data_IF_078875943076
#
_entry.id   IF_078875943076
#
_cell.length_a   1.000
_cell.length_b   1.000
_cell.length_c   1.000
_cell.angle_alpha   90.00
_cell.angle_beta   90.00
_cell.angle_gamma   90.00
#
_symmetry.space_group_name_H-M   'P 1'
#
loop_
_entity.id
_entity.type
_entity.pdbx_description
1 polymer ?
#
# COMPACT_ATOMS: atom_id res chain seq x y z
N UNK A 1 -14.02 13.42 0.95
CA UNK A 1 -13.87 12.00 0.18
C UNK A 1 -12.22 11.43 0.89
N UNK A 2 -12.44 10.79 2.11
CA UNK A 2 -11.54 9.83 2.39
C UNK A 2 -10.79 8.80 1.21
N UNK A 3 -9.69 9.15 0.34
CA UNK A 3 -9.33 8.74 -0.43
C UNK A 3 -8.33 7.32 -0.37
N UNK A 4 -8.22 7.17 0.68
CA UNK A 4 -6.98 6.07 1.36
C UNK A 4 -7.44 5.19 2.69
N UNK A 5 -8.79 5.38 3.14
CA UNK A 5 -9.58 4.65 3.95
C UNK A 5 -9.64 3.22 3.54
N UNK A 6 -9.90 3.10 2.38
CA UNK A 6 -9.95 1.60 2.04
C UNK A 6 -8.73 0.97 2.03
N UNK A 7 -7.63 1.28 1.99
CA UNK A 7 -6.25 1.04 2.30
C UNK A 7 -5.77 -0.17 3.25
N UNK A 8 -5.78 0.43 4.21
CA UNK A 8 -5.64 0.19 5.41
C UNK A 8 -6.25 -1.22 6.28
N UNK A 9 -7.10 -1.98 5.89
CA UNK A 9 -7.72 -3.16 6.45
C UNK A 9 -6.47 -4.25 6.08
N UNK A 10 -6.12 -4.43 4.97
CA UNK A 10 -5.36 -4.93 3.95
C UNK A 10 -3.98 -5.03 4.14
N UNK A 11 -3.41 -3.95 4.54
CA UNK A 11 -1.86 -3.35 4.50
C UNK A 11 -1.76 -3.96 6.14
N UNK A 12 -3.01 -3.96 7.03
CA UNK A 12 -2.87 -4.07 8.34
C UNK A 12 -2.92 -5.89 8.52
N UNK A 13 -3.74 -6.49 7.81
CA UNK A 13 -3.73 -7.91 7.68
C UNK A 13 -2.43 -9.07 7.45
N UNK A 14 -1.61 -7.88 6.30
CA UNK A 14 -0.31 -8.53 6.00
C UNK A 14 0.40 -7.94 6.44
N UNK A 15 1.07 -6.82 7.60
CA UNK A 15 1.74 -6.88 8.36
C UNK A 15 1.41 -7.42 9.81
N UNK A 16 0.21 -7.53 10.35
CA UNK A 16 0.59 -8.48 11.28
C UNK A 16 0.80 -9.99 11.38
N UNK A 17 0.59 -10.67 10.04
CA UNK A 17 1.05 -12.18 10.12
C UNK A 17 2.69 -12.13 9.45
N UNK A 18 3.72 -11.09 9.37
CA UNK A 18 5.14 -10.87 9.50
C UNK A 18 5.64 -10.28 10.82
N UNK A 19 4.84 -10.30 11.83
CA UNK A 19 5.38 -9.91 12.69
C UNK A 19 5.38 -11.05 13.45
N UNK A 20 7.17 -11.62 13.69
CA UNK A 20 7.24 -12.60 14.36
C UNK A 20 7.87 -12.81 16.05
N UNK A 21 7.27 -11.57 16.63
CA UNK A 21 7.52 -11.68 18.32
C UNK A 21 6.03 -10.98 18.96
N UNK A 22 5.28 -11.90 19.42
CA UNK A 22 3.91 -12.68 19.49
C UNK A 22 3.20 -11.13 20.32
N UNK A 23 4.33 -10.51 21.08
CA UNK A 23 3.68 -9.17 22.22
C UNK A 23 4.13 -7.76 21.46
N UNK A 24 4.43 -7.85 19.89
CA UNK A 24 4.27 -7.39 18.97
C UNK A 24 3.51 -7.01 18.10
N UNK A 25 2.98 -8.67 17.64
CA UNK A 25 1.71 -9.03 16.89
C UNK A 25 0.44 -8.31 17.65
N UNK A 26 0.33 -8.86 18.79
CA UNK A 26 -0.89 -8.62 19.91
C UNK A 26 -1.32 -6.78 20.16
N UNK A 27 0.07 -6.36 19.97
CA UNK A 27 -0.20 -4.84 20.21
C UNK A 27 -0.34 -4.00 19.31
N UNK A 28 0.04 -5.05 18.13
CA UNK A 28 -0.13 -3.88 16.78
C UNK A 28 -2.24 -4.26 16.11
N UNK A 29 -2.52 -5.62 16.39
CA UNK A 29 -3.76 -6.17 16.35
C UNK A 29 -4.91 -4.83 17.43
N UNK A 30 -4.17 -4.43 18.73
CA UNK A 30 -4.94 -4.16 19.65
C UNK A 30 -5.03 -2.46 18.57
N UNK A 31 -3.69 -2.12 18.52
CA UNK A 31 -3.93 -0.58 18.05
C UNK A 31 -4.69 -0.51 16.26
N UNK A 32 -4.65 -1.50 15.52
CA UNK A 32 -5.46 -1.79 14.86
C UNK A 32 -6.83 -1.43 14.63
N UNK A 33 -7.40 -2.25 15.81
CA UNK A 33 -8.67 -2.09 16.06
C UNK A 33 -9.45 -0.89 16.84
N UNK A 34 -8.12 0.00 17.29
CA UNK A 34 -8.90 1.09 17.88
C UNK A 34 -8.39 2.40 16.36
N UNK A 35 -7.48 1.98 15.72
CA UNK A 35 -7.61 3.07 14.17
C UNK A 35 -8.72 2.56 13.21
N UNK A 36 -9.20 1.65 13.19
CA UNK A 36 -9.77 1.23 11.93
C UNK A 36 -11.64 1.38 12.75
N UNK A 37 -11.77 1.34 14.35
CA UNK A 37 -13.01 1.30 14.95
C UNK A 37 -13.81 -0.08 14.54
N UNK A 38 -13.32 -1.12 14.43
CA UNK A 38 -13.54 -2.36 14.25
C UNK A 38 -12.90 -3.55 14.84
N UNK A 39 -13.56 -4.57 15.45
CA UNK A 39 -12.43 -6.07 16.01
C UNK A 39 -11.63 -6.62 15.12
N UNK A 40 -10.91 -6.87 15.53
CA UNK A 40 -9.55 -8.02 14.70
C UNK A 40 -10.08 -9.04 13.83
N UNK A 41 -11.06 -9.81 13.98
CA UNK A 41 -11.80 -10.63 13.68
C UNK A 41 -12.42 -10.13 12.17
N UNK A 42 -13.03 -8.74 11.98
CA UNK A 42 -13.81 -8.37 11.09
C UNK A 42 -12.41 -7.32 10.10
N UNK A 43 -12.03 -7.33 10.62
CA UNK A 43 -10.54 -6.40 9.80
C UNK A 43 -9.93 -7.95 9.39
N UNK A 44 -9.68 -9.22 10.02
CA UNK A 44 -8.85 -9.94 9.21
C UNK A 44 -9.73 -11.07 8.33
N UNK A 45 -11.42 -10.81 8.17
CA UNK A 45 -12.07 -11.85 7.60
C UNK A 45 -11.74 -12.00 6.58
N UNK A 46 -11.72 -13.29 6.04
CA UNK A 46 -11.48 -13.56 4.42
C UNK A 46 -13.31 -13.73 3.71
N UNK A 47 -12.69 -13.93 2.40
CA UNK A 47 -13.58 -14.18 1.36
C UNK A 47 -14.15 -12.76 0.89
N UNK A 48 -15.08 -12.73 0.39
CA UNK A 48 -15.85 -11.65 -0.56
C UNK A 48 -15.44 -10.25 0.56
N UNK A 49 -15.17 -9.73 1.71
CA UNK A 49 -14.86 -8.49 2.55
C UNK A 49 -13.84 -8.69 2.27
N UNK A 50 -12.76 -9.51 1.99
CA UNK A 50 -10.94 -9.25 1.66
C UNK A 50 -11.19 -8.79 0.28
N UNK A 51 -11.99 -9.81 -0.97
CA UNK A 51 -12.09 -8.92 -2.36
C UNK A 51 -12.73 -7.57 -2.46
N UNK A 52 -13.88 -7.27 -1.54
CA UNK A 52 -13.98 -5.71 -2.05
C UNK A 52 -13.41 -5.18 -1.55
N UNK A 53 -12.47 -5.22 -0.53
CA UNK A 53 -11.35 -4.32 -0.23
C UNK A 53 -10.15 -4.11 -0.87
N UNK A 54 -9.62 -5.24 -1.61
CA UNK A 54 -8.93 -5.53 -2.62
C UNK A 54 -8.95 -4.38 -3.95
N UNK A 55 -10.29 -4.68 -4.34
CA UNK A 55 -10.88 -3.77 -5.13
C UNK A 55 -11.23 -2.56 -5.10
N UNK A 56 -11.48 -2.27 -3.67
CA UNK A 56 -11.40 -0.91 -3.22
C UNK A 56 -9.75 -0.31 -3.30
N UNK A 57 -8.48 -0.90 -2.94
CA UNK A 57 -7.24 -0.73 -2.58
C UNK A 57 -6.92 -0.19 -4.32
N UNK A 58 -7.46 -1.11 -5.08
CA UNK A 58 -6.69 -1.02 -6.73
C UNK A 58 -7.83 0.53 -7.28
N UNK A 59 -9.27 0.63 -7.12
CA UNK A 59 -9.96 1.80 -6.74
C UNK A 59 -8.98 3.02 -6.62
N UNK A 60 -8.51 3.02 -5.27
CA UNK A 60 -8.24 4.29 -4.72
C UNK A 60 -6.30 4.42 -5.18
N UNK A 61 -5.75 3.55 -5.75
CA UNK A 61 -4.67 3.43 -6.72
C UNK A 61 -4.83 4.08 -7.95
N UNK A 62 -6.12 3.88 -8.76
CA UNK A 62 -6.51 4.80 -9.91
C UNK A 62 -6.20 6.17 -9.90
N UNK A 63 -7.00 5.99 -8.44
CA UNK A 63 -7.49 7.87 -8.70
C UNK A 63 -5.96 8.98 -8.15
N UNK A 64 -4.82 7.92 -7.56
CA UNK A 64 -3.69 8.43 -7.35
C UNK A 64 -2.61 8.61 -9.17
N UNK A 65 -3.15 7.15 -9.80
CA UNK A 65 -2.84 7.35 -11.11
C UNK A 65 -3.11 8.57 -11.80
N UNK A 66 -4.44 8.73 -11.75
CA UNK A 66 -4.91 10.05 -12.29
C UNK A 66 -4.41 11.29 -12.21
N UNK A 67 -3.87 11.48 -10.84
CA UNK A 67 -2.77 12.65 -10.56
C UNK A 67 -1.81 12.88 -11.42
N UNK A 68 -0.71 11.70 -11.77
CA UNK A 68 0.72 11.28 -12.28
C UNK A 68 -0.29 11.94 -13.94
N UNK A 69 -1.15 10.91 -14.19
CA UNK A 69 -1.68 11.20 -15.68
C UNK A 69 -1.92 12.51 -16.14
N UNK A 70 -2.21 13.57 -15.41
CA UNK A 70 -2.74 14.33 -15.17
C UNK A 70 -1.80 15.90 -15.39
N UNK A 71 -0.41 15.19 -14.75
CA UNK A 71 0.72 16.14 -14.51
C UNK A 71 1.37 16.60 -15.71
N UNK A 72 1.17 15.73 -16.96
CA UNK A 72 2.27 15.93 -18.23
C UNK A 72 3.53 15.49 -18.45
N UNK A 73 4.20 14.89 -17.32
CA UNK A 73 5.36 14.60 -17.30
C UNK A 73 5.57 13.49 -16.47
N UNK A 74 6.40 12.63 -16.16
CA UNK A 74 7.00 11.44 -15.29
C UNK A 74 6.38 11.12 -13.72
N UNK A 75 5.99 12.46 -13.14
CA UNK A 75 5.80 12.64 -11.79
C UNK A 75 4.44 13.79 -11.79
N UNK A 76 4.42 13.48 -10.21
CA UNK A 76 3.10 14.07 -9.97
C UNK A 76 2.95 16.02 -10.03
N UNK A 77 4.10 16.67 -9.97
CA UNK A 77 4.38 17.80 -10.52
C UNK A 77 5.27 18.00 -11.85
N UNK A 78 5.05 17.01 -12.97
CA UNK A 78 5.25 16.71 -14.48
C UNK A 78 6.64 16.34 -14.15
N UNK A 79 7.64 17.12 -14.88
CA UNK A 79 9.39 16.65 -15.02
C UNK A 79 9.78 16.56 -13.41
N UNK A 80 9.10 17.14 -12.60
CA UNK A 80 10.21 17.58 -11.07
C UNK A 80 9.68 16.29 -10.15
N UNK A 81 10.81 15.30 -9.36
CA UNK A 81 10.47 14.72 -8.42
C UNK A 81 9.99 15.65 -7.36
N UNK A 82 8.79 15.16 -6.38
CA UNK A 82 8.50 16.00 -5.48
C UNK A 82 8.24 14.99 -4.40
N UNK A 83 8.14 15.86 -2.83
CA UNK A 83 7.67 14.91 -1.80
C UNK A 83 6.56 14.31 -1.89
N UNK A 84 5.34 14.44 -2.69
CA UNK A 84 4.24 13.68 -3.16
C UNK A 84 4.56 12.51 -4.18
N UNK A 85 5.74 12.27 -4.42
CA UNK A 85 6.44 11.05 -5.38
C UNK A 85 7.28 9.74 -4.17
N UNK A 86 7.72 10.50 -3.32
CA UNK A 86 8.26 10.30 -2.20
C UNK A 86 7.06 9.28 -0.89
N UNK A 87 5.96 9.97 -0.79
CA UNK A 87 4.62 9.34 -0.12
C UNK A 87 4.24 8.39 -0.93
N UNK A 88 4.06 8.31 -2.10
CA UNK A 88 3.62 7.21 -2.82
C UNK A 88 4.44 6.22 -3.23
N UNK A 89 6.03 6.47 -3.51
CA UNK A 89 6.96 5.80 -3.38
C UNK A 89 7.07 4.93 -2.07
N UNK A 90 6.98 5.33 -0.27
CA UNK A 90 7.40 4.51 0.64
C UNK A 90 6.09 3.99 0.85
N UNK A 91 4.78 4.12 0.59
CA UNK A 91 3.72 3.52 0.55
C UNK A 91 3.61 1.94 -0.49
N UNK A 92 4.40 2.13 -2.07
CA UNK A 92 4.61 0.93 -2.76
C UNK A 92 6.05 -0.18 -2.06
N UNK A 93 6.48 0.96 -1.51
CA UNK A 93 7.84 0.20 -0.68
C UNK A 93 7.35 -0.87 0.51
N UNK A 94 6.50 -0.24 1.28
CA UNK A 94 5.61 -0.92 2.47
C UNK A 94 4.83 -1.98 1.77
N UNK A 95 3.79 -1.95 1.25
CA UNK A 95 3.84 -2.89 -0.03
C UNK A 95 4.11 -3.90 -0.11
N UNK A 96 5.44 -4.02 -1.01
CA UNK A 96 6.47 -4.91 -1.84
C UNK A 96 6.89 -5.44 -0.45
N UNK A 97 7.07 -5.09 0.80
CA UNK A 97 7.39 -5.88 1.57
C UNK A 97 6.41 -6.79 2.63
N UNK A 98 5.36 -5.96 2.74
CA UNK A 98 4.16 -6.73 3.16
C UNK A 98 3.51 -7.44 2.93
N UNK A 99 2.96 -7.66 1.92
CA UNK A 99 2.22 -8.74 1.01
C UNK A 99 3.20 -9.45 0.87
N UNK A 100 2.38 -10.88 0.24
CA UNK A 100 2.81 -12.03 -0.33
C UNK A 100 3.32 -11.83 -2.31
N UNK A 101 3.89 -13.00 -2.35
CA UNK A 101 4.66 -12.58 -3.82
C UNK A 101 3.33 -12.55 -4.57
N UNK A 102 2.55 -13.16 -4.60
CA UNK A 102 1.19 -12.94 -5.60
C UNK A 102 0.37 -11.70 -5.64
N UNK A 103 -0.33 -11.24 -3.87
CA UNK A 103 -0.49 -9.59 -3.98
C UNK A 103 0.69 -8.80 -4.95
N UNK A 104 1.51 -9.07 -4.57
CA UNK A 104 2.29 -7.79 -5.07
C UNK A 104 2.50 -7.40 -6.15
N UNK A 105 2.95 -8.79 -7.17
CA UNK A 105 2.71 -9.03 -8.53
C UNK A 105 1.58 -8.83 -8.94
N UNK A 106 0.37 -8.84 -8.43
CA UNK A 106 -0.61 -8.10 -8.75
C UNK A 106 -0.82 -6.74 -8.78
N UNK A 107 -0.35 -6.02 -7.64
CA UNK A 107 -0.59 -4.29 -7.58
C UNK A 107 0.50 -3.95 -8.21
N UNK A 108 1.88 -4.40 -8.36
CA UNK A 108 2.81 -4.15 -8.99
C UNK A 108 2.51 -3.89 -10.63
N UNK A 109 1.73 -4.48 -11.23
CA UNK A 109 0.90 -4.68 -12.79
C UNK A 109 0.00 -3.61 -12.71
N UNK A 110 -0.48 -3.04 -11.59
CA UNK A 110 -1.34 -2.28 -11.45
C UNK A 110 -1.73 -0.86 -12.59
N UNK A 111 -2.26 -0.22 -13.12
CA UNK A 111 -2.31 1.18 -13.68
C UNK A 111 -0.84 1.31 -14.40
N UNK A 112 -0.96 -0.08 -15.86
CA UNK A 112 0.46 -0.02 -16.27
C UNK A 112 1.96 -0.14 -16.13
N UNK A 113 1.51 -0.56 -14.71
CA UNK A 113 2.88 -0.90 -14.35
C UNK A 113 3.45 0.12 -13.69
N UNK A 114 2.51 1.20 -13.22
CA UNK A 114 3.16 2.58 -12.59
C UNK A 114 4.03 2.23 -11.04
N UNK A 115 2.96 1.17 -10.21
CA UNK A 115 3.24 1.25 -9.05
C UNK A 115 4.75 0.43 -8.76
N UNK A 116 5.18 -0.94 -9.41
CA UNK A 116 5.98 -1.65 -10.08
C UNK A 116 7.35 -0.86 -10.23
N UNK A 117 7.48 0.28 -11.50
CA UNK A 117 8.32 1.24 -11.58
C UNK A 117 8.80 2.25 -11.05
N UNK A 118 7.70 2.60 -9.64
CA UNK A 118 8.05 3.61 -8.55
C UNK A 118 9.08 2.69 -7.60
N UNK A 119 8.64 1.51 -7.36
CA UNK A 119 9.66 0.80 -6.39
C UNK A 119 10.94 0.29 -6.98
N UNK A 120 10.51 0.62 -8.32
CA UNK A 120 12.43 -0.24 -9.26
C UNK A 120 13.16 1.62 -8.79
N UNK A 121 12.71 2.76 -9.29
CA UNK A 121 13.11 3.52 -9.32
C UNK A 121 13.77 4.35 -7.85
N UNK A 122 13.03 3.86 -6.79
CA UNK A 122 13.04 4.42 -5.62
C UNK A 122 14.44 3.46 -4.69
N UNK A 123 14.43 2.12 -5.53
CA UNK A 123 15.45 1.11 -5.23
C UNK A 123 16.67 1.09 -5.50
N UNK A 124 17.03 2.21 -6.70
CA UNK A 124 18.45 2.78 -7.21
C UNK A 124 18.25 3.23 -6.42
N UNK A 125 18.46 4.05 -5.19
CA UNK A 125 18.54 4.89 -4.02
C UNK A 125 19.23 4.01 -3.10
N UNK A 126 20.74 3.90 -2.34
CA UNK A 126 20.87 2.72 -1.36
C UNK A 126 20.42 3.28 -0.02
N UNK A 127 19.99 4.89 0.12
CA UNK A 127 19.34 4.60 1.45
C UNK A 127 17.70 4.61 1.72
N UNK A 128 17.26 4.24 0.48
CA UNK A 128 16.08 3.89 0.67
C UNK A 128 15.49 1.79 -0.14
N UNK A 129 16.98 1.37 -0.08
CA UNK A 129 16.96 0.23 0.06
C UNK A 129 16.88 -0.53 1.37
N UNK A 130 15.83 -1.10 1.43
CA UNK A 130 15.12 -2.10 3.04
C UNK A 130 15.97 -3.30 2.20
N UNK A 131 16.86 -3.95 3.63
CA UNK A 131 17.21 -5.37 3.43
C UNK A 131 16.24 -6.44 3.80
#
# INVERSE_FOLDING_TARGET
MNTIGPVFPELTVAVASKLYYPRSEEYYKKQAEIRLDAKWEDISSAGAKREEGWKNMKAAFGVIDGWYSKSGGKWIMGDTFSYADILVASWMKCFSVAFDKDQWEEMRSWNGGRWGGIVEEIDRYDILKIL
#
